data_IF_836082359098
#
_entry.id   IF_836082359098
#
_cell.length_a   1.000
_cell.length_b   1.000
_cell.length_c   1.000
_cell.angle_alpha   90.00
_cell.angle_beta   90.00
_cell.angle_gamma   90.00
#
_symmetry.space_group_name_H-M   'P 1'
#
loop_
_entity.id
_entity.type
_entity.pdbx_description
1 polymer ?
#
# COMPACT_ATOMS: atom_id res chain seq x y z
N UNK A 1 10.37 -12.57 -15.10
CA UNK A 1 9.02 -12.55 -14.16
C UNK A 1 9.46 -12.32 -13.00
N UNK A 2 10.47 -12.18 -12.47
CA UNK A 2 10.96 -12.06 -10.78
C UNK A 2 10.43 -10.16 -10.76
N UNK A 3 11.64 -9.92 -11.60
CA UNK A 3 11.48 -8.39 -11.50
C UNK A 3 9.89 -7.58 -11.53
N UNK A 4 9.13 -7.95 -12.12
CA UNK A 4 7.84 -7.11 -12.37
C UNK A 4 7.08 -7.19 -10.92
N UNK A 5 6.82 -8.46 -10.31
CA UNK A 5 6.53 -8.51 -8.88
C UNK A 5 6.69 -7.75 -8.20
N UNK A 6 8.29 -7.49 -8.35
CA UNK A 6 9.12 -6.85 -7.23
C UNK A 6 9.04 -5.07 -7.43
N UNK A 7 8.47 -4.98 -8.67
CA UNK A 7 7.96 -2.98 -9.06
C UNK A 7 6.95 -3.15 -8.38
N UNK A 8 5.94 -4.24 -8.41
CA UNK A 8 4.66 -4.51 -7.89
C UNK A 8 4.38 -3.85 -6.45
N UNK A 9 5.77 -4.98 -5.78
CA UNK A 9 5.65 -4.51 -4.42
C UNK A 9 6.08 -2.80 -3.96
N UNK A 10 6.74 -2.79 -4.60
CA UNK A 10 7.33 -0.85 -4.33
C UNK A 10 6.21 0.01 -4.76
N UNK A 11 5.75 0.03 -6.32
CA UNK A 11 4.76 0.54 -6.45
C UNK A 11 3.05 0.59 -4.89
N UNK A 12 3.03 -0.39 -4.41
CA UNK A 12 2.41 -0.87 -3.11
C UNK A 12 2.69 0.27 -2.15
N UNK A 13 4.17 0.21 -1.59
CA UNK A 13 4.59 0.70 -0.61
C UNK A 13 4.29 2.58 -1.41
N UNK A 14 5.07 3.08 -2.48
CA UNK A 14 4.99 4.25 -2.50
C UNK A 14 3.67 4.61 -2.58
N UNK A 15 2.79 4.16 -3.18
CA UNK A 15 1.08 4.54 -3.09
C UNK A 15 1.16 4.58 -1.61
N UNK A 16 0.93 3.69 -0.42
CA UNK A 16 1.13 3.93 1.03
C UNK A 16 1.69 4.81 1.81
N UNK A 17 3.00 5.29 0.97
CA UNK A 17 3.42 6.37 1.73
C UNK A 17 2.77 7.61 1.42
N UNK A 18 2.63 8.22 -0.18
CA UNK A 18 2.29 9.39 -0.24
C UNK A 18 0.70 9.28 -0.18
N UNK A 19 -0.30 7.89 0.22
CA UNK A 19 -1.24 8.62 0.88
C UNK A 19 -1.17 8.77 2.46
N UNK A 20 -0.39 8.29 2.90
CA UNK A 20 0.31 9.00 4.80
C UNK A 20 0.75 9.92 4.69
N UNK A 21 1.92 10.66 3.85
CA UNK A 21 2.06 11.88 3.69
C UNK A 21 1.08 12.83 2.79
N UNK A 22 -0.06 12.47 2.31
CA UNK A 22 -0.51 13.72 1.46
C UNK A 22 -1.82 13.37 2.22
N UNK A 23 -1.85 12.56 3.67
CA UNK A 23 -3.39 12.28 3.62
C UNK A 23 -4.45 12.21 2.71
N UNK A 24 -4.33 11.57 1.75
CA UNK A 24 -5.58 11.58 0.89
C UNK A 24 -5.83 9.86 0.55
N UNK A 25 -6.98 9.65 0.48
CA UNK A 25 -7.89 8.69 1.00
C UNK A 25 -7.63 7.41 -0.39
N UNK A 26 -7.85 8.57 -1.38
CA UNK A 26 -7.88 7.66 -2.86
C UNK A 26 -6.52 6.96 -2.87
N UNK A 27 -5.62 7.56 -2.40
CA UNK A 27 -4.22 6.86 -2.24
C UNK A 27 -3.50 5.69 -1.25
N UNK A 28 -4.43 6.21 -0.31
CA UNK A 28 -4.72 4.62 0.90
C UNK A 28 -5.12 3.65 0.37
N UNK A 29 -6.64 3.87 -0.55
CA UNK A 29 -6.71 2.82 -1.02
C UNK A 29 -6.48 2.09 -2.08
N UNK A 30 -5.76 2.66 -2.91
CA UNK A 30 -5.02 2.15 -3.97
C UNK A 30 -3.33 1.40 -3.21
N UNK A 31 -3.26 1.68 -2.15
CA UNK A 31 -2.16 0.99 -1.56
C UNK A 31 -2.81 -0.13 -0.53
N UNK A 32 -3.68 -0.08 -0.21
CA UNK A 32 -4.87 -1.62 -0.40
C UNK A 32 -4.76 -2.37 -0.78
N UNK A 33 -5.54 -1.88 -2.05
CA UNK A 33 -5.78 -3.11 -3.30
C UNK A 33 -4.39 -3.63 -3.62
N UNK A 34 -3.13 -2.63 -3.41
CA UNK A 34 -1.88 -3.22 -4.31
C UNK A 34 -1.20 -4.24 -3.26
N UNK A 35 -1.65 -3.87 -1.86
CA UNK A 35 -1.14 -4.79 -0.77
C UNK A 35 -1.72 -6.23 -1.41
N UNK A 36 -3.11 -6.07 -1.13
CA UNK A 36 -3.64 -7.31 -1.11
C UNK A 36 -3.15 -8.17 -2.21
N UNK A 37 -3.30 -7.66 -3.36
CA UNK A 37 -2.35 -8.04 -4.75
C UNK A 37 -1.46 -8.81 -4.55
N UNK A 38 -0.37 -8.42 -3.67
CA UNK A 38 0.99 -8.55 -3.49
C UNK A 38 1.21 -10.11 -2.33
N UNK A 39 0.13 -10.02 -1.99
CA UNK A 39 -0.15 -11.24 -0.34
C UNK A 39 -0.15 -12.54 -1.43
N UNK A 40 -0.81 -12.43 -2.67
CA UNK A 40 -1.17 -13.74 -3.60
C UNK A 40 0.40 -14.04 -3.75
N UNK A 41 1.52 -12.95 -4.18
CA UNK A 41 2.77 -13.28 -4.73
C UNK A 41 3.63 -14.12 -3.28
N UNK A 42 4.15 -15.09 -3.15
CA UNK A 42 4.97 -15.37 -1.89
C UNK A 42 6.21 -14.47 -1.90
N UNK A 43 6.73 -13.94 -2.68
CA UNK A 43 7.99 -13.64 -3.24
C UNK A 43 7.78 -12.01 -2.46
N UNK A 44 6.44 -11.36 -2.32
CA UNK A 44 6.51 -10.30 -2.24
C UNK A 44 4.92 -9.47 -1.16
N UNK A 45 5.08 -10.73 -0.21
CA UNK A 45 4.21 -10.70 0.49
C UNK A 45 4.65 -9.44 1.98
N UNK A 46 6.04 -9.68 2.41
CA UNK A 46 6.02 -8.80 3.13
C UNK A 46 5.78 -7.01 3.05
N UNK A 47 6.38 -7.12 1.23
CA UNK A 47 5.98 -5.47 0.75
C UNK A 47 4.69 -5.33 1.14
N UNK A 48 3.97 -6.45 0.59
CA UNK A 48 2.32 -6.14 0.37
C UNK A 48 1.70 -5.90 2.11
N UNK A 49 1.88 -6.63 3.08
CA UNK A 49 1.50 -6.83 4.27
C UNK A 49 2.01 -5.16 4.35
N UNK A 50 3.06 -4.96 4.61
CA UNK A 50 3.46 -3.08 4.96
C UNK A 50 2.70 -2.24 4.20
N UNK A 51 2.48 -2.59 2.77
CA UNK A 51 1.72 -1.36 2.45
C UNK A 51 0.13 -1.54 2.12
N UNK A 52 -0.59 -2.35 3.28
CA UNK A 52 -1.65 -2.29 3.25
C UNK A 52 -1.99 -2.08 4.63
N UNK A 53 -0.82 -2.20 5.74
CA UNK A 53 -0.78 -1.24 7.10
C UNK A 53 -0.59 0.24 7.12
N UNK A 54 -0.02 0.68 5.51
CA UNK A 54 0.23 2.09 5.62
C UNK A 54 -1.04 2.45 4.96
N UNK A 55 -1.83 1.67 3.78
CA UNK A 55 -3.36 2.33 3.72
C UNK A 55 -4.43 2.42 4.91
N UNK A 56 -4.35 1.37 5.58
CA UNK A 56 -5.38 1.80 6.96
C UNK A 56 -4.87 2.63 8.08
N UNK A 57 -3.64 2.49 8.36
CA UNK A 57 -3.28 4.10 8.99
C UNK A 57 -3.63 5.19 8.15
N UNK A 58 -3.31 5.39 6.86
CA UNK A 58 -3.58 6.76 6.03
C UNK A 58 -5.32 6.76 6.37
N UNK A 59 -5.95 5.68 5.90
CA UNK A 59 -7.53 5.79 6.55
C UNK A 59 -7.82 6.10 7.83
N UNK A 60 -7.37 5.86 9.00
CA UNK A 60 -7.37 6.20 10.08
C UNK A 60 -7.46 7.69 10.29
N UNK A 61 -5.88 8.06 10.03
CA UNK A 61 -5.79 9.58 10.12
C UNK A 61 -6.70 10.24 8.99
N UNK A 62 -7.27 9.89 8.27
CA UNK A 62 -7.80 10.86 7.20
C UNK A 62 -9.47 11.02 8.05
N UNK A 63 -9.94 10.08 8.73
CA UNK A 63 -11.17 9.87 9.01
C UNK A 63 -10.75 10.92 10.44
N UNK A 64 -9.81 10.67 11.37
CA UNK A 64 -9.73 11.74 12.65
C UNK A 64 -9.35 12.69 12.47
N UNK A 65 -8.70 13.49 11.11
CA UNK A 65 -8.36 14.69 11.05
C UNK A 65 -8.97 15.71 10.02
N UNK A 66 -10.16 14.82 9.60
CA UNK A 66 -10.89 15.49 8.52
C UNK A 66 -12.82 15.83 9.12
#
# INVERSE_FOLDING_TARGET
>A
MKYIWMILGWLALIAGLLGLGLQNTQAGYLALILGILSLLVKDIRGMGLTAICFGVVTFLMTTLFN
#
